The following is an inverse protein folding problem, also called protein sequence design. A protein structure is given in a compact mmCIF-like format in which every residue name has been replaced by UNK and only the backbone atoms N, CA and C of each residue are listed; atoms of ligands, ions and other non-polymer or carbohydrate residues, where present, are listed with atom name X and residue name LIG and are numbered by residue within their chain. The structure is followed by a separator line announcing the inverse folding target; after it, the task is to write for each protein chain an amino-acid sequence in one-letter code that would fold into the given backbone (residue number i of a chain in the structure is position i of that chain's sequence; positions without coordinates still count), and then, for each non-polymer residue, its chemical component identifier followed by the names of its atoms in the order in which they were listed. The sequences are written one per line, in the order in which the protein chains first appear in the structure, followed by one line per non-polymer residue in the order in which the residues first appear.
data_IF_611372256117
#
_entry.id   IF_611372256117
#
_cell.length_a   1.000
_cell.length_b   1.000
_cell.length_c   1.000
_cell.angle_alpha   90.00
_cell.angle_beta   90.00
_cell.angle_gamma   90.00
#
_symmetry.space_group_name_H-M   'P 1'
#
loop_
_entity.id
_entity.type
_entity.pdbx_description
1 polymer ?
#
# COMPACT_ATOMS: atom_id res chain seq x y z
N UNK A 1 -13.44 -14.35 8.04
CA UNK A 1 -14.64 -14.05 8.57
C UNK A 1 -15.36 -15.82 8.05
N UNK A 2 -16.29 -16.00 9.03
CA UNK A 2 -16.71 -17.48 8.88
C UNK A 2 -18.22 -17.37 8.97
N UNK A 3 -18.58 -17.66 7.54
CA UNK A 3 -20.42 -17.90 7.67
C UNK A 3 -21.19 -18.71 8.73
N UNK A 4 -22.08 -18.17 9.22
CA UNK A 4 -22.85 -18.68 10.38
C UNK A 4 -23.87 -19.71 10.03
N UNK A 5 -24.32 -18.44 9.46
CA UNK A 5 -25.40 -19.51 8.91
C UNK A 5 -26.85 -18.47 7.75
N UNK A 6 -28.17 -18.73 7.39
CA UNK A 6 -28.41 -17.70 6.41
C UNK A 6 -30.23 -17.57 6.91
N UNK A 7 -30.38 -16.35 7.30
CA UNK A 7 -31.70 -15.77 7.97
C UNK A 7 -32.57 -15.26 6.82
N UNK A 8 -33.66 -15.97 6.56
CA UNK A 8 -34.75 -15.80 5.53
C UNK A 8 -36.23 -15.11 6.17
N UNK A 9 -36.61 -14.63 5.51
CA UNK A 9 -38.07 -13.74 6.29
C UNK A 9 -38.15 -12.51 7.05
N UNK A 10 -36.84 -11.57 6.37
CA UNK A 10 -36.93 -10.10 7.12
C UNK A 10 -37.76 -9.56 5.90
N UNK A 11 -38.48 -8.35 6.27
CA UNK A 11 -39.79 -7.76 4.95
C UNK A 11 -38.87 -7.10 4.22
N UNK A 12 -37.63 -6.31 4.35
CA UNK A 12 -37.24 -5.92 3.57
C UNK A 12 -35.66 -6.43 3.12
N UNK A 13 -35.24 -8.04 3.22
CA UNK A 13 -34.47 -8.20 2.59
C UNK A 13 -34.43 -9.76 3.02
N UNK A 14 -34.95 -10.50 1.30
CA UNK A 14 -34.94 -11.71 1.98
C UNK A 14 -34.14 -13.14 1.85
N UNK A 15 -32.87 -12.71 2.03
CA UNK A 15 -32.25 -13.79 2.55
C UNK A 15 -30.54 -12.37 3.24
N UNK A 16 -30.42 -13.15 4.68
CA UNK A 16 -29.57 -12.56 5.31
C UNK A 16 -28.65 -13.71 5.53
N UNK A 17 -27.69 -13.33 4.98
CA UNK A 17 -25.86 -13.72 5.47
C UNK A 17 -25.53 -13.68 6.81
N UNK A 18 -26.00 -14.33 8.02
CA UNK A 18 -24.77 -14.02 9.01
C UNK A 18 -23.09 -14.74 9.15
N UNK A 19 -22.26 -13.81 9.57
CA UNK A 19 -21.00 -14.26 9.52
C UNK A 19 -20.32 -13.77 10.99
N UNK A 20 -19.12 -14.57 11.05
CA UNK A 20 -18.29 -14.08 12.60
C UNK A 20 -17.22 -13.93 12.24
N UNK A 21 -16.41 -13.08 12.64
CA UNK A 21 -15.14 -12.68 12.55
C UNK A 21 -14.23 -13.38 13.70
N UNK A 22 -13.50 -13.97 13.61
CA UNK A 22 -12.48 -14.86 14.79
C UNK A 22 -11.58 -14.23 15.37
N UNK A 23 -11.37 -12.66 14.83
CA UNK A 23 -11.02 -11.74 16.15
C UNK A 23 -11.16 -11.24 17.18
N UNK A 24 -12.31 -10.62 16.60
CA UNK A 24 -13.48 -10.08 17.51
C UNK A 24 -14.69 -10.80 17.98
N UNK A 25 -14.89 -12.08 17.51
CA UNK A 25 -16.33 -12.64 17.56
C UNK A 25 -17.49 -12.20 17.63
N UNK A 26 -17.22 -11.07 16.65
CA UNK A 26 -18.62 -10.37 16.34
C UNK A 26 -19.27 -11.04 15.65
N UNK A 27 -20.89 -10.53 15.40
CA UNK A 27 -21.83 -11.17 14.43
C UNK A 27 -22.08 -9.88 13.39
N UNK A 28 -21.91 -10.11 12.28
CA UNK A 28 -22.26 -9.79 10.96
C UNK A 28 -23.58 -10.15 10.24
N UNK A 29 -24.04 -9.32 9.88
CA UNK A 29 -25.26 -9.53 8.37
C UNK A 29 -24.94 -8.83 7.45
N UNK A 30 -25.09 -9.74 6.05
CA UNK A 30 -24.92 -9.25 5.18
C UNK A 30 -26.42 -9.15 4.39
N UNK A 31 -26.62 -8.37 3.92
CA UNK A 31 -28.38 -8.32 2.97
C UNK A 31 -27.74 -8.14 1.44
N UNK A 32 -26.68 -8.18 1.19
CA UNK A 32 -26.30 -7.98 -0.46
C UNK A 32 -26.00 -7.45 -1.00
N UNK A 33 -25.68 -6.23 0.21
CA UNK A 33 -25.09 -4.88 -0.31
C UNK A 33 -24.10 -4.30 0.68
N UNK A 34 -24.70 -4.31 2.03
CA UNK A 34 -24.20 -4.02 2.87
C UNK A 34 -23.84 -4.95 4.23
N UNK A 35 -22.64 -4.99 5.28
CA UNK A 35 -22.48 -5.66 6.46
C UNK A 35 -22.76 -4.95 7.35
N UNK A 36 -23.77 -5.51 8.30
CA UNK A 36 -23.80 -4.78 9.36
C UNK A 36 -23.47 -5.77 10.54
N UNK A 37 -23.36 -4.73 11.47
CA UNK A 37 -23.11 -5.55 12.72
C UNK A 37 -24.12 -5.48 13.56
N UNK A 38 -24.84 -6.81 13.57
CA UNK A 38 -25.65 -7.23 14.19
C UNK A 38 -25.92 -7.18 15.79
N UNK A 39 -24.78 -8.08 16.37
CA UNK A 39 -24.34 -8.18 17.65
C UNK A 39 -22.82 -8.22 17.89
N UNK A 40 -22.52 -8.10 19.15
CA UNK A 40 -21.06 -8.05 19.50
C UNK A 40 -20.66 -9.42 19.59
N UNK A 41 -21.83 -10.53 19.83
CA UNK A 41 -21.26 -11.63 20.01
C UNK A 41 -22.68 -12.79 19.65
N UNK A 42 -22.51 -14.07 19.51
CA UNK A 42 -23.30 -14.92 19.41
C UNK A 42 -23.93 -15.09 20.65
N UNK A 43 -23.43 -14.84 21.91
CA UNK A 43 -24.22 -15.13 23.23
C UNK A 43 -25.40 -14.08 22.70
N UNK A 44 -25.00 -12.88 22.30
CA UNK A 44 -25.61 -11.43 22.59
C UNK A 44 -27.20 -11.76 21.30
N UNK A 45 -26.43 -11.97 20.02
CA UNK A 45 -27.52 -12.84 19.26
C UNK A 45 -28.56 -14.00 20.04
N UNK A 46 -28.45 -14.66 20.57
CA UNK A 46 -29.14 -15.66 21.71
C UNK A 46 -30.13 -14.77 22.03
N UNK A 47 -29.72 -14.11 23.08
CA UNK A 47 -30.48 -13.67 24.21
C UNK A 47 -31.38 -12.49 23.76
N UNK A 48 -30.84 -11.84 22.61
CA UNK A 48 -31.57 -10.31 22.10
C UNK A 48 -32.33 -10.57 20.81
N UNK A 49 -31.28 -11.28 20.20
CA UNK A 49 -31.82 -11.09 19.05
C UNK A 49 -30.79 -10.96 17.75
N UNK A 50 -31.45 -11.02 16.46
CA UNK A 50 -30.90 -10.09 15.43
C UNK A 50 -31.21 -8.40 15.41
N UNK A 51 -30.74 -7.89 15.94
CA UNK A 51 -30.85 -5.93 15.63
C UNK A 51 -30.37 -5.84 14.21
N UNK A 52 -31.93 -5.56 13.54
CA UNK A 52 -31.80 -4.70 12.22
C UNK A 52 -32.58 -4.22 11.43
N UNK A 53 -31.80 -2.88 10.87
CA UNK A 53 -30.68 -2.66 10.59
C UNK A 53 -29.37 -2.40 11.25
N UNK A 54 -28.30 -3.12 11.53
CA UNK A 54 -27.10 -2.92 12.64
C UNK A 54 -27.10 -1.72 12.80
N UNK A 55 -26.59 -1.33 14.06
CA UNK A 55 -25.42 -0.16 14.66
C UNK A 55 -24.92 0.66 13.70
N UNK A 56 -23.69 -0.48 13.05
CA UNK A 56 -23.10 0.14 12.01
C UNK A 56 -23.49 -0.68 10.98
N UNK A 57 -23.33 0.03 9.80
CA UNK A 57 -23.06 -0.46 7.94
C UNK A 57 -22.20 -0.15 7.52
N UNK A 58 -21.38 -1.30 7.22
CA UNK A 58 -20.07 -0.96 6.29
C UNK A 58 -20.48 -1.70 4.52
N UNK A 59 -19.96 -0.62 3.98
CA UNK A 59 -20.08 -0.63 2.26
C UNK A 59 -19.15 -1.80 1.83
N UNK A 60 -19.77 -2.16 0.58
CA UNK A 60 -18.75 -3.10 -0.26
C UNK A 60 -17.78 -2.74 -0.96
N UNK A 61 -16.11 -2.18 -0.77
CA UNK A 61 -15.24 -1.64 -1.18
C UNK A 61 -15.39 -0.11 -2.06
N UNK A 62 -16.93 0.35 -1.45
CA UNK A 62 -17.03 2.00 -2.22
C UNK A 62 -16.32 2.76 -1.23
N UNK A 63 -15.27 2.87 -0.77
CA UNK A 63 -14.75 4.00 0.01
C UNK A 63 -15.82 5.66 -0.19
N UNK A 64 -16.36 5.64 0.79
CA UNK A 64 -16.92 7.48 0.81
C UNK A 64 -18.08 7.28 0.30
N UNK A 65 -18.81 6.83 0.33
CA UNK A 65 -20.35 6.90 -0.38
C UNK A 65 -21.20 8.02 0.11
N UNK A 66 -20.93 7.92 1.49
CA UNK A 66 -21.79 8.73 1.87
C UNK A 66 -21.10 10.04 2.90
N UNK A 67 -19.82 10.16 2.69
CA UNK A 67 -18.47 11.33 2.63
C UNK A 67 -18.98 12.83 2.14
N UNK A 68 -19.37 13.91 2.82
CA UNK A 68 -19.23 14.94 2.13
C UNK A 68 -18.15 15.59 1.44
N UNK A 69 -18.39 16.58 0.66
CA UNK A 69 -17.06 17.43 0.33
C UNK A 69 -16.68 17.87 1.14
N UNK A 70 -16.85 18.49 2.36
CA UNK A 70 -15.92 19.00 3.52
C UNK A 70 -15.04 17.77 4.41
N UNK A 71 -15.88 17.14 4.47
CA UNK A 71 -14.94 15.58 4.87
C UNK A 71 -13.55 15.20 4.30
N UNK A 72 -14.06 15.09 2.90
CA UNK A 72 -13.18 15.13 1.87
C UNK A 72 -12.30 16.13 2.01
N UNK A 73 -12.13 17.08 1.80
CA UNK A 73 -11.30 18.45 2.17
C UNK A 73 -10.63 18.02 2.88
N UNK A 74 -10.84 17.58 4.57
CA UNK A 74 -10.45 17.11 5.51
C UNK A 74 -9.64 16.10 5.14
N UNK A 75 -9.79 15.01 4.89
CA UNK A 75 -8.92 14.14 4.44
C UNK A 75 -7.72 14.01 3.35
N UNK A 76 -8.01 14.80 2.15
CA UNK A 76 -7.33 15.29 1.34
C UNK A 76 -5.91 16.35 2.00
N UNK A 77 -6.67 17.40 2.82
CA UNK A 77 -5.68 18.45 3.82
C UNK A 77 -4.36 17.70 4.32
N UNK A 78 -5.04 16.09 5.20
CA UNK A 78 -4.07 15.34 5.94
C UNK A 78 -3.31 14.57 5.12
N UNK A 79 -3.71 14.12 4.00
CA UNK A 79 -2.54 13.26 3.19
C UNK A 79 -1.70 13.71 2.67
N UNK A 80 -1.94 15.34 2.33
CA UNK A 80 -1.25 16.34 1.59
C UNK A 80 -0.13 16.49 2.66
N UNK A 81 -0.60 16.76 3.65
CA UNK A 81 0.27 17.16 4.85
C UNK A 81 1.14 16.12 5.22
N UNK A 82 0.64 14.58 5.50
CA UNK A 82 1.55 13.52 5.59
C UNK A 82 2.22 13.40 4.53
N UNK A 83 2.31 13.51 3.18
CA UNK A 83 2.88 13.25 1.69
C UNK A 83 4.07 14.00 2.41
N UNK A 84 3.69 15.55 2.64
CA UNK A 84 4.70 16.35 2.16
C UNK A 84 5.77 16.54 3.77
N UNK A 85 5.33 16.26 4.94
CA UNK A 85 6.11 15.99 5.73
C UNK A 85 7.52 14.33 5.09
N UNK A 86 6.37 13.36 4.88
CA UNK A 86 7.35 11.97 4.44
C UNK A 86 8.41 12.27 3.57
N UNK A 87 8.12 13.16 2.30
CA UNK A 87 8.88 13.73 1.24
C UNK A 87 10.01 14.56 1.52
N UNK A 88 9.53 15.56 2.22
CA UNK A 88 10.79 16.13 2.94
C UNK A 88 11.65 15.56 4.32
N UNK A 89 11.08 14.87 5.11
CA UNK A 89 12.17 13.80 5.67
C UNK A 89 12.90 13.00 5.18
N UNK A 90 12.67 12.56 3.95
CA UNK A 90 13.41 11.41 3.26
C UNK A 90 14.17 12.40 1.97
N UNK A 91 14.16 13.65 2.17
CA UNK A 91 14.53 14.67 0.40
C UNK A 91 16.46 14.47 0.49
N UNK A 92 16.66 15.24 2.14
CA UNK A 92 18.11 15.53 2.07
C UNK A 92 18.87 13.86 2.39
N UNK A 93 18.97 12.66 2.74
CA UNK A 93 19.14 11.22 2.36
C UNK A 93 18.96 10.64 1.18
N UNK A 94 17.96 10.94 0.26
CA UNK A 94 17.83 10.98 -1.16
C UNK A 94 18.99 11.95 -1.69
N UNK A 95 19.31 13.20 -1.70
CA UNK A 95 19.88 13.73 -2.42
C UNK A 95 21.40 13.31 -1.85
N UNK A 96 22.05 13.26 -0.31
CA UNK A 96 23.04 12.55 0.00
C UNK A 96 23.99 11.79 -0.57
N UNK A 97 22.06 10.12 -1.40
CA UNK A 97 23.07 8.92 -1.57
C UNK A 97 23.19 9.20 -3.15
N UNK A 98 22.40 10.51 -3.79
CA UNK A 98 22.59 10.66 -5.25
C UNK A 98 24.09 11.12 -5.56
N UNK A 99 24.27 11.88 -4.36
CA UNK A 99 25.26 12.77 -4.69
C UNK A 99 26.78 11.86 -4.26
N UNK A 100 26.72 10.71 -3.03
CA UNK A 100 28.10 9.98 -3.63
C UNK A 100 27.70 8.87 -4.75
N UNK A 101 26.95 8.65 -5.26
CA UNK A 101 26.79 7.74 -6.85
C UNK A 101 27.52 8.74 -7.39
N UNK A 102 27.49 10.23 -7.50
CA UNK A 102 27.89 10.58 -9.03
C UNK A 102 29.44 10.53 -8.43
N UNK A 103 30.04 11.13 -6.95
CA UNK A 103 31.27 11.17 -6.57
C UNK A 103 32.27 9.43 -6.82
N UNK A 104 31.42 8.72 -6.82
CA UNK A 104 31.81 7.60 -6.82
C UNK A 104 31.87 7.13 -8.58
N UNK A 105 31.72 7.55 -9.19
CA UNK A 105 31.15 7.53 -10.82
C UNK A 105 32.24 8.00 -10.90
N UNK A 106 32.36 9.33 -10.63
CA UNK A 106 34.14 10.62 -11.07
C UNK A 106 35.50 9.39 -10.03
N UNK A 107 35.38 9.39 -9.44
CA UNK A 107 36.22 8.28 -8.75
C UNK A 107 36.65 7.12 -9.90
N UNK A 108 36.06 6.33 -10.11
CA UNK A 108 36.07 5.47 -11.14
C UNK A 108 36.41 5.30 -12.62
N UNK A 109 36.10 6.73 -13.13
CA UNK A 109 36.88 7.66 -14.12
C UNK A 109 38.36 7.67 -14.20
N UNK A 110 38.23 8.21 -13.30
CA UNK A 110 39.98 8.59 -12.73
C UNK A 110 40.91 7.79 -12.50
N UNK A 111 40.50 7.07 -11.86
CA UNK A 111 41.50 5.51 -11.90
C UNK A 111 41.70 4.44 -12.78
N UNK A 112 40.27 4.57 -13.61
CA UNK A 112 41.07 3.99 -15.35
C UNK A 112 41.54 4.67 -15.90
N UNK A 113 41.65 6.17 -16.01
CA UNK A 113 42.95 6.50 -16.99
C UNK A 113 44.17 6.52 -16.45
N UNK A 114 44.59 6.88 -14.79
CA UNK A 114 45.75 6.29 -14.11
C UNK A 114 46.11 4.90 -14.68
N UNK A 115 45.31 4.31 -14.85
CA UNK A 115 45.71 2.61 -14.91
C UNK A 115 46.08 2.47 -16.65
N UNK A 116 45.43 3.24 -17.36
CA UNK A 116 45.68 3.12 -19.08
C UNK A 116 46.93 4.09 -19.35
N UNK A 117 47.74 5.18 -18.54
CA UNK A 117 48.77 5.97 -17.98
C UNK A 117 50.21 4.79 -17.85
N UNK A 118 49.81 3.91 -17.09
CA UNK A 118 50.96 3.17 -16.15
C UNK A 118 51.25 2.21 -17.32
N UNK A 119 50.25 1.70 -18.38
CA UNK A 119 50.29 0.09 -19.12
C UNK A 119 49.89 0.70 -20.10
N UNK A 120 50.92 1.55 -20.84
CA UNK A 120 50.33 1.87 -22.00
C UNK A 120 50.43 0.75 -23.44
N UNK A 121 49.52 0.73 -24.56
CA UNK A 121 49.13 -0.65 -25.02
C UNK A 121 50.85 -0.41 -26.14
N UNK A 122 50.93 -1.77 -25.75
CA UNK A 122 52.50 -2.43 -26.44
C UNK A 122 52.82 -1.37 -27.82
N UNK A 123 53.29 -0.89 -28.50
CA UNK A 123 53.69 0.04 -29.44
C UNK A 123 54.20 -1.04 -30.62
N UNK A 124 53.44 -0.89 -31.52
CA UNK A 124 53.35 -1.66 -33.07
C UNK A 124 55.02 -1.53 -33.07
N UNK A 125 56.23 -2.21 -33.21
CA UNK A 125 57.13 -3.11 -33.47
C UNK A 125 57.10 -2.54 -35.15
N UNK A 126 57.51 -1.58 -35.82
CA UNK A 126 57.00 -1.38 -37.07
C UNK A 126 58.63 -2.28 -37.35
N UNK A 127 58.49 -3.72 -37.95
CA UNK A 127 59.97 -4.19 -38.64
C UNK A 127 60.00 -3.36 -39.46
N UNK A 128 61.89 -2.71 -39.95
CA UNK A 128 62.08 -2.24 -41.48
C UNK A 128 62.22 -3.10 -41.91
N UNK A 129 61.21 -3.66 -43.22
CA UNK A 129 61.64 -4.54 -44.22
C UNK A 129 62.89 -3.30 -44.62
N UNK A 130 64.03 -3.80 -44.60
CA UNK A 130 64.87 -3.90 -45.99
C UNK A 130 64.46 -4.10 -47.25
N UNK A 131 64.41 -3.55 -47.74
CA UNK A 131 64.25 -3.86 -49.30
C UNK A 131 65.70 -4.14 -50.05
N UNK A 132 65.44 -5.74 -50.58
CA UNK A 132 66.10 -5.07 -52.07
C UNK A 132 65.17 -5.63 -53.14
#
# INVERSE_FOLDING_TARGET
MQVVGVVEGIPRCDQLVLMTCCEDRQVYAYDGEKLHLVASSLQQLRDEGIKYPGSKSYYNGEAFKDMTDEDWDKVNKRLDQEHHELVMSKKTEFLQHLKSIKDNLGKARSSKQNMQILNPDPQPSYKEDHLP
#
